data_IF_843635039544
#
_entry.id   IF_843635039544
#
_cell.length_a   1.000
_cell.length_b   1.000
_cell.length_c   1.000
_cell.angle_alpha   90.00
_cell.angle_beta   90.00
_cell.angle_gamma   90.00
#
_symmetry.space_group_name_H-M   'P 1'
#
loop_
_entity.id
_entity.type
_entity.pdbx_description
1 polymer ?
#
# COMPACT_ATOMS: atom_id res chain seq x y z
N UNK A 1 -23.59 1.36 9.47
CA UNK A 1 -24.12 0.37 8.50
C UNK A 1 -22.67 0.43 8.16
N UNK A 2 -22.45 -1.50 7.50
CA UNK A 2 -21.62 -2.18 7.57
C UNK A 2 -20.21 -1.15 6.40
N UNK A 3 -19.10 -0.95 6.59
CA UNK A 3 -18.07 -0.54 5.90
C UNK A 3 -16.96 -1.44 5.98
N UNK A 4 -16.88 -2.58 5.82
CA UNK A 4 -16.04 -3.95 6.18
C UNK A 4 -14.17 -3.18 6.56
N UNK A 5 -13.69 -2.45 5.53
CA UNK A 5 -12.13 -1.88 5.82
C UNK A 5 -12.47 -0.65 6.75
N UNK A 6 -13.08 -0.08 6.60
CA UNK A 6 -13.19 0.74 7.82
C UNK A 6 -13.43 0.08 9.59
N UNK A 7 -14.47 -0.70 9.04
CA UNK A 7 -14.92 -1.38 10.24
C UNK A 7 -13.77 -2.27 10.89
N UNK A 8 -12.91 -2.74 10.09
CA UNK A 8 -11.30 -3.79 10.52
C UNK A 8 -10.26 -2.80 10.80
N UNK A 9 -10.18 -1.95 9.99
CA UNK A 9 -9.11 -1.06 10.05
C UNK A 9 -9.21 0.12 10.85
N UNK A 10 -9.85 1.12 10.66
CA UNK A 10 -10.08 2.58 11.57
C UNK A 10 -10.96 2.38 12.55
N UNK A 11 -11.67 1.59 12.69
CA UNK A 11 -12.64 1.88 13.42
C UNK A 11 -11.88 1.90 15.07
N UNK A 12 -11.01 0.59 15.07
CA UNK A 12 -10.58 0.05 16.24
C UNK A 12 -9.70 1.26 16.96
N UNK A 13 -8.99 1.73 16.13
CA UNK A 13 -8.52 3.30 16.70
C UNK A 13 -9.19 4.28 17.71
N UNK A 14 -10.77 4.04 17.55
CA UNK A 14 -11.35 5.09 18.08
C UNK A 14 -11.15 4.66 19.92
N UNK A 15 -10.78 5.85 20.48
CA UNK A 15 -10.56 5.73 21.91
C UNK A 15 -9.30 4.58 22.32
N UNK A 16 -8.38 4.82 21.71
CA UNK A 16 -7.29 4.10 21.40
C UNK A 16 -6.18 5.19 21.73
N UNK A 17 -5.76 4.57 23.23
CA UNK A 17 -4.48 6.12 23.64
C UNK A 17 -3.51 5.64 23.33
N UNK A 18 -2.89 4.64 22.84
CA UNK A 18 -1.53 4.14 22.63
C UNK A 18 -1.04 5.00 21.26
N UNK A 19 0.68 5.05 21.23
CA UNK A 19 0.60 5.51 19.89
C UNK A 19 0.51 4.96 18.87
N UNK A 20 -0.09 5.33 17.84
CA UNK A 20 0.16 4.85 16.36
C UNK A 20 1.09 5.14 15.32
N UNK A 21 1.17 6.44 15.52
CA UNK A 21 2.39 6.82 14.70
C UNK A 21 3.36 7.58 15.70
N UNK A 22 4.26 6.87 15.51
CA UNK A 22 5.80 7.95 16.10
C UNK A 22 6.37 8.76 14.62
N UNK A 23 6.72 9.78 15.10
CA UNK A 23 7.58 10.82 14.19
C UNK A 23 8.89 11.22 14.31
N UNK A 24 9.75 11.38 13.39
CA UNK A 24 10.44 12.18 13.64
C UNK A 24 11.20 12.69 14.28
N UNK A 25 10.32 13.78 14.94
CA UNK A 25 10.88 14.70 15.55
C UNK A 25 10.80 14.27 17.01
N UNK A 26 10.21 13.10 16.98
CA UNK A 26 9.79 12.57 18.28
C UNK A 26 8.51 12.89 18.91
N UNK A 27 7.53 13.46 18.40
CA UNK A 27 6.20 13.77 18.93
C UNK A 27 5.59 12.41 18.48
N UNK A 28 4.32 12.11 18.73
CA UNK A 28 3.40 10.56 18.40
C UNK A 28 1.96 11.16 18.30
N UNK A 29 1.42 10.50 17.77
CA UNK A 29 -0.05 10.27 17.52
C UNK A 29 -0.52 9.09 18.00
N UNK A 30 -1.67 9.27 18.50
CA UNK A 30 -2.13 8.18 19.72
C UNK A 30 -3.40 7.92 18.28
N UNK A 31 -3.99 6.21 18.35
CA UNK A 31 -4.72 5.96 17.95
C UNK A 31 -6.22 6.86 17.29
N UNK A 32 -6.37 7.21 18.77
CA UNK A 32 -7.82 8.16 18.49
C UNK A 32 -7.51 9.58 18.31
N UNK A 33 -6.29 10.16 18.33
CA UNK A 33 -6.21 11.41 17.55
C UNK A 33 -5.86 11.20 16.12
N UNK A 34 -5.29 9.90 15.47
CA UNK A 34 -5.58 9.60 14.26
C UNK A 34 -6.69 9.08 13.53
N UNK A 35 -7.47 8.53 14.35
CA UNK A 35 -9.21 8.61 14.11
C UNK A 35 -9.47 9.45 13.40
N UNK A 36 -9.88 10.65 15.29
CA UNK A 36 -10.10 12.07 14.39
C UNK A 36 -9.77 12.34 13.65
N UNK A 37 -8.45 12.57 12.98
CA UNK A 37 -7.90 13.18 12.28
C UNK A 37 -8.75 12.66 10.49
N UNK A 38 -8.79 10.93 10.66
CA UNK A 38 -9.69 10.75 9.57
C UNK A 38 -11.02 11.63 9.33
N UNK A 39 -12.11 11.12 10.83
CA UNK A 39 -13.11 12.03 10.54
C UNK A 39 -13.35 13.37 10.40
N UNK A 40 -12.37 13.41 10.35
CA UNK A 40 -12.15 15.23 10.40
C UNK A 40 -11.74 15.57 8.72
N UNK A 41 -10.88 14.81 7.89
CA UNK A 41 -10.74 14.12 6.38
C UNK A 41 -12.48 13.74 5.78
N UNK A 42 -12.99 13.04 6.30
CA UNK A 42 -14.30 12.68 5.89
C UNK A 42 -15.28 13.44 5.98
N UNK A 43 -15.31 13.86 7.28
CA UNK A 43 -16.08 15.46 7.33
C UNK A 43 -15.59 16.51 5.93
N UNK A 44 -14.81 16.81 5.99
CA UNK A 44 -14.18 18.11 4.87
C UNK A 44 -14.51 17.58 3.45
N UNK A 45 -14.35 15.94 2.87
CA UNK A 45 -14.74 15.93 1.83
C UNK A 45 -16.19 15.77 1.49
N UNK A 46 -17.45 14.90 2.58
CA UNK A 46 -18.19 15.31 2.30
C UNK A 46 -19.01 16.30 2.63
N UNK A 47 -18.08 17.76 2.77
CA UNK A 47 -18.45 19.43 2.87
C UNK A 47 -18.12 19.93 1.56
N UNK A 48 -17.09 19.30 0.86
CA UNK A 48 -16.97 19.38 -0.33
C UNK A 48 -18.08 19.04 -1.32
N UNK A 49 -18.61 18.14 -1.16
CA UNK A 49 -20.00 17.72 -1.85
C UNK A 49 -19.85 16.40 -2.51
N UNK A 50 -18.48 15.48 -2.06
CA UNK A 50 -18.25 13.89 -2.60
C UNK A 50 -19.26 13.30 -1.98
N UNK A 51 -19.63 11.79 -2.56
CA UNK A 51 -20.16 11.11 -2.49
C UNK A 51 -19.48 9.61 -2.47
N UNK A 52 -20.10 8.73 -2.07
CA UNK A 52 -19.53 7.63 -2.14
C UNK A 52 -19.40 6.75 -3.33
N UNK A 53 -18.50 6.18 -3.72
CA UNK A 53 -17.90 6.48 -4.95
C UNK A 53 -16.92 7.21 -6.17
N UNK A 54 -17.15 7.94 -5.28
CA UNK A 54 -16.29 9.19 -6.03
C UNK A 54 -15.22 8.90 -5.91
N UNK A 55 -14.04 9.74 -6.44
CA UNK A 55 -12.53 9.23 -6.67
C UNK A 55 -12.10 10.88 -5.75
N UNK A 56 -10.77 10.37 -5.10
CA UNK A 56 -10.10 11.07 -4.62
C UNK A 56 -8.83 11.11 -4.83
N UNK A 57 -8.37 11.79 -6.09
CA UNK A 57 -6.85 12.16 -6.59
C UNK A 57 -6.41 12.87 -5.12
N UNK A 58 -4.87 11.82 -5.16
CA UNK A 58 -3.66 12.49 -3.90
C UNK A 58 -2.06 12.52 -4.64
N UNK A 59 -2.31 13.39 -4.78
CA UNK A 59 -0.22 13.75 -4.96
C UNK A 59 0.28 14.86 -3.87
N UNK A 60 0.12 14.34 -2.89
CA UNK A 60 1.01 14.76 -1.76
C UNK A 60 2.04 13.69 -1.40
N UNK A 61 3.14 14.96 0.01
CA UNK A 61 4.15 14.20 0.42
C UNK A 61 3.40 13.27 1.89
N UNK A 62 4.59 12.21 2.15
CA UNK A 62 4.16 11.72 3.15
C UNK A 62 3.94 12.11 3.83
N UNK A 63 3.07 12.32 4.93
CA UNK A 63 2.78 12.75 6.31
C UNK A 63 1.79 11.96 7.06
N UNK A 64 1.35 12.17 8.43
CA UNK A 64 0.22 11.72 8.72
C UNK A 64 -1.33 12.14 8.40
N UNK A 65 -1.03 13.20 7.84
CA UNK A 65 -2.27 13.79 7.36
C UNK A 65 -2.49 13.23 6.33
N UNK A 66 -1.30 12.96 5.15
CA UNK A 66 -1.43 12.28 3.81
C UNK A 66 -1.87 11.00 4.05
N UNK A 67 -1.46 9.99 5.48
CA UNK A 67 -2.42 9.15 5.43
C UNK A 67 -4.17 8.81 6.15
N UNK A 68 -3.52 9.88 6.40
CA UNK A 68 -5.62 10.19 7.05
C UNK A 68 -6.18 10.36 6.03
N UNK A 69 -5.98 10.68 4.86
CA UNK A 69 -6.50 11.05 3.37
C UNK A 69 -7.31 9.62 3.57
N UNK A 70 -6.83 8.53 2.95
CA UNK A 70 -6.77 7.35 2.78
C UNK A 70 -7.96 6.71 4.00
N UNK A 71 -7.92 7.36 5.67
CA UNK A 71 -8.78 6.68 6.09
C UNK A 71 -9.92 7.76 6.17
N UNK A 72 -9.86 8.74 5.73
CA UNK A 72 -11.22 9.44 5.95
C UNK A 72 -11.91 9.35 4.22
N UNK A 73 -10.84 8.82 3.27
CA UNK A 73 -11.43 8.04 2.33
C UNK A 73 -12.31 7.22 2.16
N UNK A 74 -11.68 6.05 2.53
CA UNK A 74 -12.52 5.12 3.38
C UNK A 74 -13.88 5.23 4.48
N UNK A 75 -13.69 5.99 4.95
CA UNK A 75 -14.66 6.42 6.06
C UNK A 75 -15.76 7.41 5.47
N UNK A 76 -15.66 8.12 4.04
CA UNK A 76 -16.36 8.49 3.42
C UNK A 76 -17.24 7.95 2.43
N UNK A 77 -16.70 6.73 2.14
CA UNK A 77 -16.76 5.45 0.95
C UNK A 77 -16.29 6.35 -0.38
N UNK A 78 -15.32 7.07 -0.21
CA UNK A 78 -14.63 7.39 -1.68
C UNK A 78 -13.63 6.86 -1.63
N UNK A 79 -13.59 6.65 -3.43
CA UNK A 79 -12.51 5.76 -3.87
C UNK A 79 -11.50 6.61 -3.60
N UNK A 80 -10.01 5.84 -3.19
CA UNK A 80 -9.02 6.53 -2.77
C UNK A 80 -7.56 6.14 -3.79
N UNK A 81 -7.84 7.49 -4.95
CA UNK A 81 -6.56 7.22 -6.21
C UNK A 81 -5.02 8.06 -5.43
N UNK A 82 -4.34 7.45 -5.02
CA UNK A 82 -3.10 7.67 -4.28
C UNK A 82 -1.80 8.16 -5.80
N UNK A 83 -1.50 9.23 -6.49
CA UNK A 83 -0.29 9.17 -7.63
C UNK A 83 1.10 9.51 -6.83
N UNK A 84 1.97 9.28 -7.52
CA UNK A 84 3.35 9.45 -7.60
C UNK A 84 3.75 10.96 -7.54
N UNK A 85 4.36 11.57 -6.05
CA UNK A 85 4.33 12.92 -6.25
C UNK A 85 5.26 13.64 -7.53
N UNK A 86 6.03 12.45 -8.14
CA UNK A 86 6.90 12.61 -9.29
C UNK A 86 6.36 12.42 -10.54
N UNK A 87 4.82 12.74 -10.71
CA UNK A 87 4.40 12.44 -11.36
C UNK A 87 4.54 14.04 -12.47
N UNK A 88 4.71 14.32 -13.33
CA UNK A 88 4.16 15.30 -14.57
C UNK A 88 2.91 15.49 -14.54
N UNK A 89 2.54 17.33 -14.74
CA UNK A 89 0.88 17.67 -14.99
C UNK A 89 0.58 16.63 -16.00
N UNK A 90 1.24 15.89 -17.33
CA UNK A 90 0.69 15.37 -18.21
C UNK A 90 0.12 14.33 -18.03
N UNK A 91 1.09 13.65 -17.11
CA UNK A 91 0.54 11.84 -16.50
C UNK A 91 -0.69 12.52 -15.60
N UNK A 92 -0.29 13.81 -15.04
CA UNK A 92 -1.91 13.92 -13.48
C UNK A 92 -2.87 14.00 -14.71
N UNK A 93 -2.75 14.84 -15.67
CA UNK A 93 -3.94 15.02 -16.41
C UNK A 93 -4.77 13.93 -16.92
N UNK A 94 -3.67 12.72 -17.57
CA UNK A 94 -4.54 11.41 -17.77
C UNK A 94 -4.93 10.88 -16.74
N UNK A 95 -4.32 10.78 -15.37
CA UNK A 95 -4.77 9.82 -14.54
C UNK A 95 -6.38 10.43 -13.80
N UNK A 96 -6.68 12.11 -14.18
CA UNK A 96 -7.62 12.99 -13.41
C UNK A 96 -8.91 12.50 -14.66
N UNK A 97 -8.57 12.77 -15.66
CA UNK A 97 -9.34 12.48 -17.19
C UNK A 97 -10.05 11.01 -17.00
N UNK A 98 -8.78 10.19 -16.76
CA UNK A 98 -9.42 8.47 -16.85
C UNK A 98 -10.16 7.97 -15.89
N UNK A 99 -9.91 8.51 -14.88
CA UNK A 99 -10.76 8.47 -13.03
C UNK A 99 -11.72 9.16 -13.20
N UNK A 100 -11.82 10.25 -13.97
CA UNK A 100 -13.08 11.32 -13.66
C UNK A 100 -12.65 11.62 -12.21
N UNK A 101 -11.82 11.65 -11.36
CA UNK A 101 -11.67 12.43 -10.12
C UNK A 101 -12.42 13.80 -9.77
N UNK A 102 -12.57 13.44 -8.76
CA UNK A 102 -13.91 14.72 -8.56
C UNK A 102 -12.87 15.92 -7.81
N UNK A 103 -11.80 15.58 -7.11
CA UNK A 103 -11.06 16.37 -6.32
C UNK A 103 -9.51 15.61 -6.29
N UNK A 104 -8.71 16.52 -6.97
CA UNK A 104 -7.38 16.38 -6.36
C UNK A 104 -6.82 17.28 -5.22
N UNK A 105 -5.93 16.36 -4.72
CA UNK A 105 -5.05 17.04 -3.33
C UNK A 105 -3.66 17.18 -3.81
N UNK A 106 -3.04 17.98 -3.90
CA UNK A 106 -1.65 18.52 -4.38
C UNK A 106 -0.73 19.21 -3.38
N UNK A 107 0.43 19.20 -3.24
CA UNK A 107 1.46 19.94 -2.29
C UNK A 107 1.30 21.53 -3.08
N UNK A 108 0.91 22.50 -2.21
CA UNK A 108 0.44 24.04 -2.84
C UNK A 108 1.94 24.06 -3.68
N UNK A 109 2.98 23.92 -3.78
CA UNK A 109 3.90 24.35 -4.75
C UNK A 109 3.75 23.85 -5.83
N UNK A 110 2.77 22.95 -6.02
CA UNK A 110 2.64 22.09 -7.87
C UNK A 110 0.96 23.09 -7.88
N UNK A 111 0.52 23.75 -7.35
CA UNK A 111 -1.03 24.14 -7.43
C UNK A 111 -1.04 25.14 -9.15
N UNK A 112 0.31 26.13 -9.30
CA UNK A 112 0.41 27.32 -10.10
C UNK A 112 0.44 26.10 -11.78
N UNK A 113 1.08 24.74 -11.44
CA UNK A 113 1.04 23.98 -12.12
C UNK A 113 -0.09 22.92 -12.91
N UNK A 114 -0.92 22.65 -11.78
CA UNK A 114 -1.74 21.47 -11.72
C UNK A 114 -3.33 22.19 -12.23
N UNK A 115 -3.15 23.43 -12.01
CA UNK A 115 -4.09 24.17 -11.64
C UNK A 115 -4.69 24.43 -13.76
N UNK A 116 -4.02 24.17 -14.72
CA UNK A 116 -4.86 23.99 -15.54
C UNK A 116 -5.47 22.64 -15.80
N UNK A 117 -4.89 21.74 -15.73
CA UNK A 117 -4.75 20.51 -15.65
C UNK A 117 -6.10 20.31 -15.00
N UNK A 118 -6.06 20.12 -13.63
CA UNK A 118 -7.69 19.96 -13.00
C UNK A 118 -8.73 21.05 -13.29
N UNK A 119 -8.51 22.06 -13.89
CA UNK A 119 -9.95 22.46 -14.70
C UNK A 119 -10.24 21.96 -16.08
N UNK A 120 -8.78 21.91 -16.95
CA UNK A 120 -9.57 20.87 -18.27
C UNK A 120 -10.11 19.89 -17.83
N UNK A 121 -9.84 18.74 -16.59
CA UNK A 121 -10.59 17.52 -16.37
C UNK A 121 -11.78 17.82 -15.63
N UNK A 122 -12.63 18.70 -15.36
CA UNK A 122 -13.33 19.35 -14.19
C UNK A 122 -13.35 18.84 -12.79
N UNK A 123 -11.99 18.63 -12.64
CA UNK A 123 -11.83 18.41 -11.05
C UNK A 123 -11.02 19.58 -10.33
N UNK A 124 -11.75 19.64 -9.03
CA UNK A 124 -11.73 20.24 -7.88
C UNK A 124 -10.05 20.09 -7.35
N UNK A 125 -9.27 21.57 -7.55
CA UNK A 125 -8.19 21.07 -6.73
C UNK A 125 -7.47 22.53 -5.78
N UNK A 126 -7.21 21.64 -4.29
CA UNK A 126 -6.81 21.75 -3.40
C UNK A 126 -5.45 21.81 -2.85
N UNK A 127 -4.84 22.71 -2.26
CA UNK A 127 -3.49 22.19 -1.45
C UNK A 127 -3.58 21.80 -0.74
N UNK A 128 -3.01 20.59 0.15
CA UNK A 128 -2.70 19.98 1.45
C UNK A 128 -1.03 19.79 1.61
N UNK A 129 -0.29 20.90 2.12
CA UNK A 129 1.14 20.59 2.14
C UNK A 129 1.77 19.04 3.45
N UNK A 130 2.96 18.45 3.42
CA UNK A 130 3.34 17.92 4.06
C UNK A 130 3.01 18.68 6.10
N UNK A 131 3.04 19.54 6.19
CA UNK A 131 2.77 20.32 7.53
C UNK A 131 1.67 20.26 7.80
N UNK A 132 1.02 19.64 6.97
CA UNK A 132 -0.88 19.84 7.02
C UNK A 132 -1.30 21.01 6.96
N UNK A 133 -0.32 22.17 6.23
CA UNK A 133 -0.80 23.57 5.96
C UNK A 133 -1.59 23.35 4.16
N UNK A 134 -2.29 24.12 4.02
CA UNK A 134 -3.24 24.45 2.88
C UNK A 134 -4.42 24.73 2.48
N UNK A 135 -5.57 24.95 1.56
CA UNK A 135 -6.44 25.28 1.48
C UNK A 135 -7.44 23.88 2.05
N UNK A 136 -7.40 23.05 1.64
CA UNK A 136 -7.83 21.45 1.67
C UNK A 136 -7.73 21.66 4.00
N UNK A 137 -7.12 22.11 4.81
CA UNK A 137 -6.59 22.06 5.39
C UNK A 137 -7.57 22.99 6.16
N UNK A 138 -7.99 24.15 5.68
CA UNK A 138 -8.64 24.85 5.65
C UNK A 138 -10.10 24.78 5.85
N UNK A 139 -10.30 23.87 4.91
CA UNK A 139 -12.14 23.15 4.93
C UNK A 139 -11.80 22.00 5.90
N UNK A 140 -11.07 21.01 6.21
CA UNK A 140 -10.73 20.13 7.71
C UNK A 140 -11.30 21.00 9.02
N UNK A 141 -10.68 22.34 9.04
CA UNK A 141 -10.72 22.76 10.51
C UNK A 141 -12.24 23.58 10.42
N UNK A 142 -13.02 23.87 9.66
CA UNK A 142 -14.27 24.07 9.65
C UNK A 142 -15.42 23.04 9.30
N UNK A 143 -15.03 21.85 8.74
CA UNK A 143 -15.92 20.87 8.76
C UNK A 143 -16.31 20.06 10.36
N UNK A 144 -17.56 19.50 9.73
CA UNK A 144 -18.18 18.76 11.35
C UNK A 144 -17.20 17.76 10.85
N UNK A 145 -16.39 16.61 12.05
CA UNK A 145 -16.06 15.52 11.66
C UNK A 145 -17.27 14.49 11.81
N UNK A 146 -16.67 13.70 10.71
CA UNK A 146 -17.26 12.49 10.36
C UNK A 146 -18.12 11.56 11.48
N UNK A 147 -19.84 11.79 11.74
CA UNK A 147 -19.09 10.51 12.89
C UNK A 147 -19.94 9.12 13.03
N UNK A 148 -19.84 8.61 12.04
CA UNK A 148 -19.37 7.02 10.96
C UNK A 148 -19.26 7.04 10.15
N UNK A 149 -18.85 5.41 9.80
CA UNK A 149 -18.65 5.72 8.31
C UNK A 149 -19.70 5.85 6.94
N UNK A 150 -19.57 5.94 6.22
CA UNK A 150 -20.87 5.31 5.03
C UNK A 150 -20.63 3.79 4.53
N UNK A 151 -22.06 3.85 4.20
CA UNK A 151 -22.30 2.27 4.29
C UNK A 151 -21.63 1.86 3.26
N UNK A 152 -21.25 0.80 2.91
CA UNK A 152 -20.11 -0.02 2.33
C UNK A 152 -19.76 -1.33 1.91
N UNK A 153 -20.34 -1.94 0.28
CA UNK A 153 -20.48 -3.86 0.49
C UNK A 153 -19.06 -3.75 0.59
N UNK A 154 -18.68 -5.35 0.38
CA UNK A 154 -17.11 -6.01 0.11
C UNK A 154 -16.67 -5.50 -1.22
N UNK A 155 -17.36 -5.87 -2.17
CA UNK A 155 -17.34 -5.46 -3.45
C UNK A 155 -17.34 -4.25 -4.11
N UNK A 156 -17.81 -2.87 -3.48
CA UNK A 156 -17.22 -1.52 -3.67
C UNK A 156 -15.95 -1.34 -3.46
N UNK A 157 -15.77 -0.24 -5.04
CA UNK A 157 -14.15 -0.21 -4.81
C UNK A 157 -14.09 0.70 -3.29
N UNK A 158 -12.46 0.72 -3.26
CA UNK A 158 -12.09 1.57 -2.04
C UNK A 158 -10.57 2.18 -2.72
N UNK A 159 -10.26 1.58 -3.99
CA UNK A 159 -9.17 2.43 -4.47
C UNK A 159 -8.92 2.27 -5.76
N UNK A 160 -8.26 3.30 -6.34
CA UNK A 160 -7.95 2.57 -7.64
C UNK A 160 -6.38 3.41 -7.80
N UNK A 161 -5.49 2.20 -8.06
CA UNK A 161 -4.15 2.68 -8.59
C UNK A 161 -3.54 2.08 -10.00
N UNK A 162 -2.92 2.96 -10.40
CA UNK A 162 -2.50 3.13 -11.84
C UNK A 162 -0.99 2.22 -11.48
N UNK A 163 -1.08 1.10 -12.82
CA UNK A 163 0.42 0.54 -12.45
C UNK A 163 0.86 0.98 -14.22
N UNK A 164 2.21 1.08 -14.07
CA UNK A 164 3.03 1.27 -15.34
C UNK A 164 2.68 -0.07 -16.43
N UNK A 165 1.76 -0.11 -16.65
CA UNK A 165 1.64 -1.06 -18.07
C UNK A 165 2.87 -1.17 -19.20
N UNK A 166 3.68 -2.52 -19.13
CA UNK A 166 4.86 -2.50 -19.91
C UNK A 166 4.84 -2.22 -21.61
N UNK A 167 3.27 -2.44 -21.96
CA UNK A 167 3.21 -2.43 -23.45
C UNK A 167 1.94 -0.97 -23.31
N UNK A 168 2.38 -0.17 -23.09
CA UNK A 168 1.00 1.23 -23.42
C UNK A 168 0.75 2.14 -22.28
N UNK A 169 -0.40 3.13 -22.05
CA UNK A 169 -0.64 3.57 -21.24
C UNK A 169 -0.87 2.86 -19.62
N UNK A 170 -0.81 3.84 -18.30
CA UNK A 170 -1.38 3.20 -17.12
C UNK A 170 -2.55 2.98 -17.05
N UNK A 171 -2.91 1.63 -16.54
CA UNK A 171 -4.16 1.54 -16.39
C UNK A 171 -4.41 1.24 -14.76
N UNK A 172 -5.78 1.77 -14.55
CA UNK A 172 -6.43 2.09 -13.02
C UNK A 172 -6.49 0.49 -13.22
N UNK A 173 -5.80 0.13 -11.75
CA UNK A 173 -6.32 -1.15 -11.12
C UNK A 173 -7.36 -0.80 -10.30
N UNK A 174 -8.46 -1.60 -10.29
CA UNK A 174 -9.71 -1.47 -9.46
C UNK A 174 -10.15 -2.47 -8.06
N UNK A 175 -9.21 -2.20 -7.08
CA UNK A 175 -9.35 -2.10 -5.37
C UNK A 175 -10.55 -2.60 -4.77
N UNK A 176 -11.28 -3.42 -4.68
CA UNK A 176 -12.68 -3.78 -3.47
C UNK A 176 -12.09 -3.24 -2.27
N UNK A 177 -13.16 -3.14 -1.46
CA UNK A 177 -12.99 -3.46 0.09
C UNK A 177 -12.27 -4.96 0.63
N UNK A 178 -12.77 -5.62 -0.19
CA UNK A 178 -12.55 -7.25 0.35
C UNK A 178 -11.09 -7.53 -0.22
N UNK A 179 -10.81 -6.85 -1.38
CA UNK A 179 -9.29 -7.36 -1.75
C UNK A 179 -8.30 -6.59 -0.64
N UNK A 180 -8.98 -5.75 -0.38
CA UNK A 180 -7.41 -5.22 0.63
C UNK A 180 -7.79 -5.80 1.66
N UNK A 181 -8.87 -5.67 2.44
CA UNK A 181 -9.03 -6.36 3.69
C UNK A 181 -8.55 -7.98 3.53
N UNK A 182 -8.82 -8.98 2.76
CA UNK A 182 -8.40 -10.14 2.34
C UNK A 182 -7.38 -10.53 2.79
N UNK A 183 -6.31 -10.02 1.93
CA UNK A 183 -4.93 -9.88 2.23
C UNK A 183 -4.27 -9.14 3.09
N UNK A 184 -5.09 -7.90 3.92
CA UNK A 184 -4.47 -7.67 4.86
C UNK A 184 -4.99 -8.46 6.03
N UNK A 185 -5.75 -9.48 6.56
CA UNK A 185 -5.81 -10.74 7.14
C UNK A 185 -5.00 -11.88 7.15
N UNK A 186 -4.46 -12.25 5.64
CA UNK A 186 -3.88 -13.01 5.29
C UNK A 186 -2.06 -12.62 6.01
N UNK A 187 -1.82 -11.41 5.58
CA UNK A 187 -0.64 -11.16 6.18
C UNK A 187 -0.35 -10.79 7.61
N UNK A 188 -1.01 -10.34 8.07
CA UNK A 188 -1.18 -10.52 9.41
C UNK A 188 -1.42 -11.69 10.45
N UNK A 189 -1.98 -12.66 9.61
CA UNK A 189 -2.08 -14.36 10.38
C UNK A 189 -0.15 -14.67 10.20
N UNK A 190 0.22 -14.76 8.48
CA UNK A 190 1.44 -15.65 7.90
C UNK A 190 2.61 -14.88 8.65
N UNK A 191 2.34 -13.67 8.76
CA UNK A 191 3.64 -12.71 9.53
C UNK A 191 3.73 -12.25 10.41
N UNK A 192 2.56 -13.06 11.44
CA UNK A 192 2.51 -13.20 12.93
C UNK A 192 2.15 -11.90 13.25
N UNK A 193 1.86 -10.44 12.50
CA UNK A 193 1.98 -9.04 13.19
C UNK A 193 0.60 -9.09 14.51
N UNK A 194 1.39 -8.33 15.42
CA UNK A 194 0.21 -8.01 16.89
C UNK A 194 -0.02 -6.61 17.03
N UNK A 195 -0.66 -6.73 17.66
CA UNK A 195 -0.56 -4.98 18.92
C UNK A 195 1.14 -4.40 19.25
N UNK A 196 1.90 -5.58 19.30
CA UNK A 196 3.19 -5.19 20.12
C UNK A 196 3.97 -4.93 19.04
N UNK A 197 3.78 -4.98 17.96
CA UNK A 197 4.71 -4.83 17.10
C UNK A 197 4.92 -3.04 16.32
N UNK A 198 6.24 -3.00 16.02
CA UNK A 198 6.15 -1.54 15.63
C UNK A 198 7.11 -1.31 14.23
N UNK A 199 6.46 -1.24 13.50
CA UNK A 199 6.94 -1.09 11.97
C UNK A 199 7.61 0.14 11.61
N UNK A 200 9.09 0.05 11.44
CA UNK A 200 9.70 1.39 10.74
C UNK A 200 9.67 1.41 9.25
N UNK A 201 8.61 2.45 8.98
CA UNK A 201 7.95 2.39 7.95
C UNK A 201 8.65 4.12 6.77
N UNK A 202 9.14 3.42 6.10
CA UNK A 202 9.84 4.40 4.87
C UNK A 202 9.29 4.14 4.06
N UNK A 203 8.44 3.32 3.60
CA UNK A 203 8.06 2.70 2.01
C UNK A 203 7.07 4.18 1.35
N UNK A 204 7.33 4.52 -0.03
CA UNK A 204 5.83 5.51 -0.25
C UNK A 204 4.97 5.05 0.11
N UNK A 205 3.73 6.17 0.24
CA UNK A 205 2.29 5.91 0.59
C UNK A 205 1.22 5.69 -0.86
N UNK A 206 1.89 5.37 -1.74
CA UNK A 206 1.05 6.09 -3.29
C UNK A 206 1.11 4.66 -4.09
N UNK A 207 1.99 3.56 -3.49
CA UNK A 207 2.53 2.38 -3.81
C UNK A 207 1.41 1.09 -3.28
N UNK A 208 1.29 -0.01 -3.57
CA UNK A 208 0.62 -0.53 -3.02
C UNK A 208 1.11 -1.46 -1.85
N UNK A 209 2.48 -1.56 -1.80
CA UNK A 209 3.14 -2.00 -1.07
C UNK A 209 3.39 -0.85 0.16
N UNK A 210 3.66 -0.25 0.40
CA UNK A 210 3.55 0.90 1.49
C UNK A 210 2.17 1.46 2.13
N UNK A 211 1.13 1.43 0.95
CA UNK A 211 -0.12 2.31 1.66
C UNK A 211 -0.76 0.39 2.03
N UNK A 212 -1.08 -0.36 1.33
CA UNK A 212 -1.91 -1.34 1.49
C UNK A 212 -1.05 -2.73 2.49
N UNK A 213 -0.15 -2.62 2.12
CA UNK A 213 0.59 -3.98 2.36
C UNK A 213 1.26 -3.70 4.04
N UNK A 214 1.87 -2.69 3.65
CA UNK A 214 2.58 -2.45 5.34
C UNK A 214 1.57 -2.15 6.53
N UNK A 215 0.74 -0.72 5.42
CA UNK A 215 0.37 0.03 6.66
C UNK A 215 -1.25 -0.77 7.24
N UNK A 216 -1.69 -1.52 6.06
CA UNK A 216 -3.37 -1.64 6.59
C UNK A 216 -2.94 -3.03 7.48
N UNK A 217 -1.67 -4.29 7.22
CA UNK A 217 -1.20 -4.93 8.33
C UNK A 217 -0.85 -4.52 9.69
N UNK A 218 -0.59 -2.99 9.82
CA UNK A 218 -0.40 -2.89 10.96
C UNK A 218 -1.78 -2.03 11.75
N UNK A 219 -2.67 -1.59 10.90
CA UNK A 219 -3.93 -0.95 11.43
C UNK A 219 -4.65 -2.17 11.65
N UNK A 220 -4.78 -3.35 10.93
CA UNK A 220 -5.34 -4.83 11.47
C UNK A 220 -4.71 -5.28 12.97
N UNK A 221 -3.60 -5.41 13.06
CA UNK A 221 -2.72 -5.95 13.81
C UNK A 221 -3.41 -5.06 14.73
N UNK A 222 -3.74 -3.63 15.01
CA UNK A 222 -3.12 -2.77 15.57
C UNK A 222 -2.01 -2.16 16.65
N UNK A 223 -1.13 -2.95 15.97
CA UNK A 223 0.17 -2.28 16.11
C UNK A 223 0.79 -0.68 15.82
N UNK A 224 1.68 -0.34 15.73
CA UNK A 224 2.19 1.17 15.95
C UNK A 224 3.34 0.78 14.51
N UNK A 225 3.37 2.03 14.20
CA UNK A 225 4.63 2.52 13.06
C UNK A 225 5.46 3.79 13.33
N UNK A 226 6.95 4.18 13.09
CA UNK A 226 7.93 4.81 13.26
C UNK A 226 7.79 5.45 11.52
N UNK A 227 7.33 6.60 11.39
CA UNK A 227 6.49 6.88 10.30
C UNK A 227 7.85 8.06 9.51
N UNK A 228 8.42 7.20 8.72
CA UNK A 228 9.57 7.99 8.46
C UNK A 228 9.19 8.87 6.63
N UNK A 229 9.42 10.03 6.46
CA UNK A 229 9.05 10.52 4.98
C UNK A 229 9.10 9.91 3.76
N UNK A 230 10.49 9.18 4.16
CA UNK A 230 11.37 8.62 3.10
C UNK A 230 12.25 8.19 3.60
N UNK A 231 13.23 6.84 2.10
CA UNK A 231 14.05 6.00 3.00
C UNK A 231 15.33 7.45 2.40
N UNK A 232 15.86 7.37 4.32
CA UNK A 232 16.79 8.06 4.78
C UNK A 232 17.44 6.87 5.54
N UNK A 233 18.78 6.85 5.52
CA UNK A 233 19.98 5.82 6.11
C UNK A 233 20.23 6.00 7.73
N UNK A 234 20.57 7.18 7.96
CA UNK A 234 20.45 8.00 9.21
C UNK A 234 19.25 7.84 9.81
N UNK A 235 18.15 8.26 9.62
CA UNK A 235 17.04 7.63 10.33
C UNK A 235 16.60 6.50 10.43
N UNK A 236 17.01 5.33 9.18
CA UNK A 236 16.62 4.13 9.22
C UNK A 236 17.17 3.92 10.75
N UNK A 237 19.07 3.66 10.97
CA UNK A 237 19.85 3.68 11.55
C UNK A 237 19.39 4.18 13.46
N UNK A 238 19.46 5.52 13.24
CA UNK A 238 18.58 5.86 14.38
C UNK A 238 17.07 5.13 15.19
N UNK A 239 16.24 4.85 14.63
CA UNK A 239 15.47 4.51 14.74
C UNK A 239 15.19 2.68 14.74
N UNK A 240 15.99 1.53 14.52
CA UNK A 240 15.93 0.87 14.30
C UNK A 240 15.75 0.00 15.94
N UNK A 241 16.58 0.83 16.73
CA UNK A 241 16.43 0.14 18.31
C UNK A 241 14.54 0.21 18.50
N UNK A 242 14.20 0.79 18.41
CA UNK A 242 13.02 1.01 18.74
C UNK A 242 11.55 0.53 17.84
N UNK A 243 12.03 -0.45 16.68
CA UNK A 243 11.17 -1.43 15.80
C UNK A 243 11.38 -2.35 16.01
N UNK A 244 10.54 -3.01 15.88
CA UNK A 244 10.15 -4.84 15.65
C UNK A 244 10.17 -5.05 14.20
N UNK A 245 10.05 -4.30 13.45
CA UNK A 245 10.23 -4.99 12.06
C UNK A 245 10.13 -3.89 10.96
N UNK A 246 10.75 -4.36 9.90
CA UNK A 246 10.79 -3.35 8.70
C UNK A 246 10.50 -4.09 7.34
N UNK A 247 10.05 -2.91 6.69
CA UNK A 247 9.21 -3.80 5.30
C UNK A 247 10.11 -2.49 4.32
N UNK A 248 10.66 -3.27 3.65
CA UNK A 248 11.48 -2.22 2.41
C UNK A 248 11.70 -3.32 0.78
N UNK A 249 12.12 -1.87 -0.05
CA UNK A 249 12.81 -2.74 -1.04
C UNK A 249 14.25 -3.25 -1.25
N UNK A 250 14.49 -3.86 -2.25
CA UNK A 250 15.48 -4.33 -2.40
C UNK A 250 17.25 -3.28 -2.11
N UNK A 251 17.06 -2.10 -2.20
CA UNK A 251 18.06 -1.08 -2.26
C UNK A 251 17.88 -0.60 -1.02
N UNK A 252 16.90 -0.79 0.16
CA UNK A 252 16.72 -0.42 1.79
C UNK A 252 17.61 -1.06 1.94
N UNK A 253 17.99 -2.75 1.65
CA UNK A 253 19.03 -3.75 2.51
C UNK A 253 20.20 -3.65 1.76
N UNK A 254 20.57 -2.95 0.30
CA UNK A 254 21.73 -2.65 0.47
C UNK A 254 22.34 -1.72 0.56
N UNK A 255 21.44 -0.48 0.49
CA UNK A 255 21.85 0.68 1.49
C UNK A 255 22.87 0.72 2.75
N UNK A 256 21.55 -0.29 3.62
CA UNK A 256 22.01 -0.90 5.17
C UNK A 256 23.24 -1.35 5.29
N UNK A 257 23.51 -2.20 4.22
CA UNK A 257 24.47 -2.84 3.88
C UNK A 257 26.09 -2.58 3.66
N UNK A 258 25.84 -1.56 3.10
CA UNK A 258 26.78 -0.21 3.06
C UNK A 258 27.09 0.55 4.02
N UNK A 259 26.40 0.73 5.20
CA UNK A 259 26.41 1.63 6.11
C UNK A 259 27.40 0.63 7.35
N UNK A 260 28.37 1.11 8.01
CA UNK A 260 28.52 0.12 8.95
C UNK A 260 28.35 0.22 10.55
N UNK A 261 27.20 1.39 10.35
CA UNK A 261 26.89 1.38 12.00
C UNK A 261 26.01 0.42 11.50
N UNK A 262 25.02 -0.42 10.69
CA UNK A 262 24.23 -1.25 10.52
C UNK A 262 24.98 -2.75 10.72
N UNK A 263 24.87 -3.37 12.01
CA UNK A 263 25.14 -4.57 12.73
C UNK A 263 24.56 -5.28 13.36
N UNK A 264 24.74 -6.78 13.11
CA UNK A 264 23.95 -7.29 14.82
C UNK A 264 23.08 -6.82 15.67
N UNK A 265 24.21 -6.18 16.68
CA UNK A 265 23.49 -5.90 18.14
C UNK A 265 22.81 -4.65 17.97
N UNK A 266 22.54 -3.94 16.64
CA UNK A 266 21.33 -2.89 16.79
C UNK A 266 20.33 -3.62 16.02
N UNK A 267 20.22 -4.68 15.61
CA UNK A 267 18.96 -5.48 15.22
C UNK A 267 18.84 -6.36 15.56
N UNK A 268 19.51 -7.10 16.67
CA UNK A 268 19.36 -8.35 17.40
C UNK A 268 17.76 -8.67 17.92
N UNK A 269 17.40 -7.46 18.58
CA UNK A 269 15.79 -7.52 18.66
C UNK A 269 14.71 -7.54 17.77
N UNK A 270 15.02 -7.31 16.51
CA UNK A 270 14.33 -6.96 15.78
C UNK A 270 13.22 -8.39 14.76
N UNK A 271 12.56 -8.92 14.77
CA UNK A 271 12.12 -10.15 14.69
C UNK A 271 11.63 -10.51 13.13
N UNK A 272 11.36 -9.24 12.66
CA UNK A 272 11.30 -9.57 10.60
C UNK A 272 11.65 -8.76 9.97
N UNK A 273 12.36 -8.43 8.83
CA UNK A 273 12.32 -8.17 7.70
C UNK A 273 11.93 -8.72 6.51
N UNK A 274 11.25 -7.71 5.54
CA UNK A 274 10.30 -8.36 4.35
C UNK A 274 10.78 -7.42 3.30
N UNK A 275 10.97 -8.38 2.55
CA UNK A 275 11.59 -7.62 0.88
C UNK A 275 10.61 -7.59 -0.30
N UNK A 276 10.32 -6.89 -1.03
CA UNK A 276 9.50 -7.24 -2.23
C UNK A 276 9.44 -6.14 -3.26
N UNK A 277 8.75 -6.35 -4.30
CA UNK A 277 8.23 -5.06 -5.19
C UNK A 277 9.57 -5.06 -6.21
N UNK A 278 10.41 -6.14 -6.19
CA UNK A 278 11.59 -6.37 -7.09
C UNK A 278 12.60 -7.30 -6.87
N UNK A 279 13.23 -7.97 -7.49
CA UNK A 279 13.86 -9.18 -7.14
C UNK A 279 15.22 -8.85 -6.25
N UNK A 280 15.06 -9.78 -4.59
CA UNK A 280 16.25 -9.61 -4.11
C UNK A 280 17.42 -10.43 -4.87
N UNK A 281 18.48 -9.81 -4.66
CA UNK A 281 19.98 -10.54 -5.46
C UNK A 281 20.28 -11.89 -3.86
N UNK A 282 20.55 -12.88 -4.67
CA UNK A 282 20.92 -13.99 -3.48
C UNK A 282 21.96 -13.40 -2.99
N UNK A 283 22.74 -13.07 -3.05
CA UNK A 283 24.26 -12.18 -2.16
C UNK A 283 23.68 -10.98 -1.16
N UNK A 284 23.15 -10.12 -1.83
CA UNK A 284 22.26 -9.07 -0.99
C UNK A 284 21.13 -10.22 0.50
N UNK A 285 20.69 -11.15 0.05
CA UNK A 285 19.96 -12.15 1.04
C UNK A 285 21.18 -12.79 2.08
N UNK A 286 22.15 -13.22 1.46
CA UNK A 286 23.24 -13.85 2.30
C UNK A 286 24.36 -12.92 2.78
N UNK A 287 24.30 -11.79 2.40
CA UNK A 287 25.41 -10.69 2.92
C UNK A 287 24.55 -10.25 4.14
N UNK A 288 23.20 -10.35 4.03
CA UNK A 288 22.25 -9.48 5.18
C UNK A 288 22.17 -10.45 6.76
N UNK A 289 22.09 -11.70 6.40
CA UNK A 289 22.60 -12.88 7.35
C UNK A 289 23.64 -12.90 8.04
N UNK A 290 24.32 -13.04 6.95
CA UNK A 290 25.91 -12.64 7.44
C UNK A 290 26.33 -11.39 8.84
N UNK A 291 25.69 -10.59 8.57
CA UNK A 291 25.73 -8.71 8.95
C UNK A 291 25.16 -9.07 10.32
N UNK A 292 23.61 -9.61 10.00
CA UNK A 292 22.65 -9.70 11.10
C UNK A 292 22.10 -10.40 12.12
N UNK A 293 22.42 -11.29 11.09
CA UNK A 293 21.73 -13.08 11.91
C UNK A 293 20.58 -13.44 11.62
N UNK A 294 20.04 -12.49 10.58
CA UNK A 294 18.45 -12.18 10.08
C UNK A 294 18.29 -12.66 8.52
N UNK A 295 17.40 -13.39 8.28
CA UNK A 295 17.33 -13.67 7.08
C UNK A 295 16.35 -13.18 6.51
N UNK A 296 15.91 -12.21 5.52
CA UNK A 296 14.83 -11.21 4.66
C UNK A 296 13.89 -12.19 4.19
N UNK A 297 12.39 -12.25 4.93
CA UNK A 297 11.37 -13.02 4.52
C UNK A 297 10.95 -12.01 3.01
N UNK A 298 11.26 -12.78 1.70
CA UNK A 298 11.21 -12.27 0.36
C UNK A 298 9.75 -12.95 -0.06
N UNK A 299 8.87 -11.91 -0.56
CA UNK A 299 7.60 -12.00 -0.87
C UNK A 299 7.16 -11.61 -2.49
N UNK A 300 6.31 -12.35 -3.12
CA UNK A 300 5.52 -12.08 -4.65
C UNK A 300 4.24 -11.18 -4.46
N UNK A 301 4.14 -10.56 -5.23
CA UNK A 301 2.71 -9.40 -5.58
C UNK A 301 3.24 -8.50 -6.53
N UNK A 302 1.57 -8.00 -6.93
CA UNK A 302 1.80 -6.81 -7.53
C UNK A 302 0.57 -6.17 -7.19
N UNK A 303 0.26 -4.28 -8.01
CA UNK A 303 -0.72 -3.62 -7.86
C UNK A 303 -2.13 -4.41 -7.96
N UNK A 304 -2.66 -5.47 -8.62
CA UNK A 304 -3.37 -5.79 -9.69
C UNK A 304 -4.36 -6.91 -8.14
N UNK A 305 -3.28 -7.84 -7.31
CA UNK A 305 -3.30 -8.76 -6.19
C UNK A 305 -2.59 -8.37 -5.28
N UNK A 306 -2.01 -7.23 -4.96
CA UNK A 306 -1.15 -7.21 -3.71
C UNK A 306 -0.39 -8.39 -3.31
N UNK A 307 -0.23 -9.09 -2.15
CA UNK A 307 0.85 -10.05 -2.11
C UNK A 307 -0.16 -11.27 -2.50
N UNK A 308 0.79 -12.58 -3.33
CA UNK A 308 0.29 -13.92 -3.61
C UNK A 308 0.77 -14.72 -2.85
N UNK A 309 2.27 -14.06 -2.60
CA UNK A 309 3.18 -15.83 -2.26
C UNK A 309 4.10 -14.81 -1.13
N UNK A 310 4.95 -15.57 -0.09
CA UNK A 310 5.30 -15.07 0.73
C UNK A 310 6.54 -16.29 1.76
N UNK A 311 7.77 -16.15 1.57
CA UNK A 311 8.26 -17.04 2.38
C UNK A 311 8.00 -17.26 3.67
N UNK A 312 8.38 -18.25 4.64
CA UNK A 312 7.63 -18.77 5.66
C UNK A 312 8.05 -17.39 6.72
N UNK A 313 7.14 -17.10 7.43
CA UNK A 313 7.61 -16.79 9.53
C UNK A 313 8.79 -17.63 10.30
N UNK A 314 8.13 -18.38 9.96
CA UNK A 314 9.55 -19.94 10.71
C UNK A 314 9.97 -21.09 9.59
N UNK A 315 10.94 -21.37 10.05
CA UNK A 315 11.69 -22.30 9.17
C UNK A 315 12.80 -21.49 8.09
N UNK A 316 12.38 -22.25 6.70
CA UNK A 316 13.84 -21.25 6.22
C UNK A 316 12.89 -21.02 4.96
N UNK A 317 14.34 -19.65 4.95
CA UNK A 317 14.02 -18.32 3.93
C UNK A 317 14.89 -18.57 3.21
N UNK A 318 14.27 -19.27 1.98
CA UNK A 318 15.52 -19.44 1.05
C UNK A 318 16.01 -18.53 -0.29
N UNK A 319 16.47 -18.08 -0.28
CA UNK A 319 17.49 -16.96 -1.07
C UNK A 319 16.93 -16.78 -2.58
N UNK A 320 16.85 -15.71 -3.15
CA UNK A 320 16.23 -16.15 -4.61
C UNK A 320 14.93 -16.93 -4.85
N UNK A 321 14.26 -16.85 -3.94
CA UNK A 321 12.94 -17.41 -3.75
C UNK A 321 11.60 -16.41 -3.48
N UNK A 322 10.48 -16.27 -3.60
CA UNK A 322 9.61 -15.80 -3.04
C UNK A 322 8.47 -16.59 -2.32
N UNK A 323 8.36 -18.09 -1.69
CA UNK A 323 7.88 -18.60 -0.80
C UNK A 323 6.73 -19.31 -1.66
N UNK A 324 5.91 -19.83 -0.55
CA UNK A 324 4.85 -20.24 -1.02
C UNK A 324 3.70 -19.48 -1.50
N UNK A 325 2.28 -19.90 -1.74
CA UNK A 325 1.31 -19.09 -2.42
C UNK A 325 1.10 -18.79 -0.66
N UNK A 326 0.45 -17.50 -0.47
CA UNK A 326 -0.49 -17.37 0.60
C UNK A 326 -1.70 -17.88 0.93
N UNK A 327 -2.34 -18.14 1.91
CA UNK A 327 -3.72 -19.02 2.32
C UNK A 327 -4.67 -18.02 1.65
N UNK A 328 -5.54 -19.06 0.84
CA UNK A 328 -6.62 -18.66 -0.26
C UNK A 328 -6.48 -17.88 -1.21
N UNK A 329 -4.99 -17.59 -1.88
CA UNK A 329 -4.60 -17.84 -3.00
C UNK A 329 -4.51 -19.15 -3.82
N UNK A 330 -4.40 -18.98 -5.06
CA UNK A 330 -4.05 -20.63 -5.97
C UNK A 330 -3.41 -19.99 -6.96
N UNK A 331 -2.07 -20.33 -7.08
CA UNK A 331 -1.15 -20.38 -8.00
C UNK A 331 -0.98 -21.17 -9.00
N UNK A 332 -0.74 -21.17 -10.14
CA UNK A 332 -0.51 -21.70 -11.27
C UNK A 332 0.63 -21.49 -12.56
N UNK A 333 1.43 -22.21 -12.92
CA UNK A 333 2.83 -21.81 -13.97
C UNK A 333 1.63 -22.07 -14.83
N UNK A 334 1.68 -21.23 -16.51
CA UNK A 334 1.38 -21.91 -17.77
C UNK A 334 2.08 -21.54 -18.58
N UNK A 335 1.84 -22.22 -19.85
CA UNK A 335 2.50 -22.20 -21.12
C UNK A 335 2.37 -20.79 -21.41
N UNK A 336 2.51 -19.47 -21.71
CA UNK A 336 2.35 -18.31 -21.97
C UNK A 336 1.77 -17.92 -23.81
N UNK A 337 1.59 -19.18 -24.65
CA UNK A 337 1.02 -18.91 -25.96
C UNK A 337 -0.37 -20.34 -25.75
N UNK A 338 -0.45 -21.26 -25.12
CA UNK A 338 -1.37 -21.84 -24.98
C UNK A 338 -2.45 -22.02 -24.05
N UNK A 339 -1.97 -21.40 -23.19
CA UNK A 339 -2.29 -21.20 -21.60
C UNK A 339 -2.80 -22.78 -21.02
N UNK A 340 -2.07 -23.71 -21.13
CA UNK A 340 -1.81 -24.99 -20.59
C UNK A 340 -0.75 -25.07 -19.48
N UNK A 341 -1.57 -25.67 -18.39
CA UNK A 341 -0.39 -25.66 -17.17
C UNK A 341 0.63 -26.82 -17.46
N UNK A 342 1.74 -25.87 -16.98
CA UNK A 342 2.76 -26.44 -16.99
C UNK A 342 3.31 -27.42 -15.61
N UNK A 343 4.43 -28.65 -15.73
CA UNK A 343 4.84 -29.37 -15.08
C UNK A 343 5.40 -28.43 -13.87
N UNK A 344 5.69 -29.18 -12.93
CA UNK A 344 6.84 -28.27 -11.77
C UNK A 344 8.22 -28.48 -12.37
N UNK A 345 8.66 -27.48 -12.11
CA UNK A 345 10.10 -26.73 -12.39
C UNK A 345 10.00 -26.47 -13.89
N UNK A 346 9.24 -26.65 -14.90
CA UNK A 346 9.28 -25.58 -15.44
C UNK A 346 8.90 -24.31 -15.83
N UNK A 347 9.48 -23.21 -16.57
CA UNK A 347 9.44 -21.80 -16.74
C UNK A 347 8.40 -21.59 -17.36
N UNK A 348 7.20 -20.68 -16.82
CA UNK A 348 6.01 -20.49 -17.53
C UNK A 348 5.26 -19.25 -16.98
N UNK A 349 3.99 -18.51 -17.40
CA UNK A 349 3.20 -17.47 -17.03
C UNK A 349 2.82 -18.16 -15.91
N UNK A 350 3.03 -16.66 -14.54
CA UNK A 350 2.29 -16.95 -13.62
C UNK A 350 0.85 -16.65 -13.75
N UNK A 351 -0.08 -17.57 -13.20
CA UNK A 351 -1.31 -17.36 -12.88
C UNK A 351 -1.67 -17.46 -11.18
N UNK A 352 -2.45 -16.31 -11.10
CA UNK A 352 -3.37 -16.41 -9.51
C UNK A 352 -5.01 -15.68 -9.60
N UNK A 353 -4.99 -16.85 -8.37
CA UNK A 353 -6.59 -16.59 -8.35
C UNK A 353 -6.79 -16.57 -7.03
N UNK A 354 -7.54 -15.60 -6.38
CA UNK A 354 -7.83 -15.69 -4.80
C UNK A 354 -8.63 -14.11 -4.51
N UNK A 355 -9.15 -14.18 -3.37
CA UNK A 355 -9.64 -12.99 -2.88
C UNK A 355 -9.31 -11.82 -2.83
N UNK A 356 -8.17 -11.39 -2.72
CA UNK A 356 -6.85 -10.84 -3.65
C UNK A 356 -7.13 -9.97 -4.50
N UNK A 357 -7.22 -10.83 -5.48
CA UNK A 357 -7.27 -10.15 -7.11
C UNK A 357 -8.19 -9.47 -7.25
N UNK A 358 -8.30 -8.30 -7.79
CA UNK A 358 -8.85 -7.28 -8.24
C UNK A 358 -10.06 -7.14 -8.90
N UNK A 359 -10.76 -6.38 -8.98
CA UNK A 359 -11.94 -6.59 -9.64
C UNK A 359 -11.82 -5.91 -11.40
N UNK A 360 -10.71 -6.07 -11.57
CA UNK A 360 -10.51 -5.66 -13.15
C UNK A 360 -9.64 -4.20 -13.42
N UNK A 361 -9.99 -4.12 -14.71
CA UNK A 361 -9.29 -2.41 -15.08
C UNK A 361 -10.21 -1.93 -15.55
N UNK A 362 -9.63 -0.06 -14.76
CA UNK A 362 -11.37 0.69 -14.73
C UNK A 362 -11.36 1.08 -16.28
N UNK A 363 -12.01 1.10 -16.45
CA UNK A 363 -13.16 1.36 -18.06
C UNK A 363 -12.28 0.75 -18.88
N UNK A 364 -11.64 -0.32 -18.52
CA UNK A 364 -10.64 -1.35 -19.93
C UNK A 364 -11.32 -2.80 -19.51
N UNK A 365 -12.70 -2.80 -20.05
CA UNK A 365 -13.35 -4.30 -20.04
C UNK A 365 -12.63 -5.15 -20.79
N UNK A 366 -12.03 -5.04 -22.06
CA UNK A 366 -11.75 -5.92 -22.68
C UNK A 366 -10.00 -6.17 -22.74
N UNK A 367 -9.89 -5.27 -22.13
CA UNK A 367 -8.13 -5.54 -21.02
C UNK A 367 -8.34 -6.65 -20.14
N UNK A 368 -9.22 -6.44 -19.29
CA UNK A 368 -9.78 -7.04 -18.15
C UNK A 368 -10.17 -8.31 -18.42
N UNK A 369 -10.97 -8.25 -19.80
CA UNK A 369 -11.20 -10.06 -20.29
C UNK A 369 -10.25 -10.68 -20.70
N UNK A 370 -8.88 -10.05 -21.63
CA UNK A 370 -7.96 -10.68 -21.98
C UNK A 370 -7.30 -11.15 -20.51
N UNK A 371 -6.71 -10.42 -19.25
CA UNK A 371 -6.24 -11.23 -18.21
C UNK A 371 -6.65 -11.80 -17.28
N UNK A 372 -7.80 -11.49 -17.20
CA UNK A 372 -9.00 -11.82 -15.92
C UNK A 372 -9.71 -12.97 -16.79
N UNK A 373 -9.06 -14.12 -16.67
CA UNK A 373 -10.27 -15.20 -17.42
C UNK A 373 -11.50 -15.62 -16.40
N UNK A 374 -12.29 -16.34 -16.54
CA UNK A 374 -13.65 -16.64 -16.59
C UNK A 374 -13.54 -17.33 -15.36
N UNK A 375 -12.30 -18.17 -15.06
CA UNK A 375 -12.63 -19.27 -14.07
C UNK A 375 -11.87 -18.40 -12.89
N UNK A 376 -11.69 -17.20 -12.99
CA UNK A 376 -11.18 -15.80 -11.78
C UNK A 376 -9.79 -15.77 -11.48
N UNK A 377 -8.33 -16.65 -12.48
CA UNK A 377 -7.20 -17.08 -12.72
C UNK A 377 -7.37 -15.25 -13.41
N UNK A 378 -5.82 -14.44 -12.90
CA UNK A 378 -5.42 -12.88 -13.40
C UNK A 378 -4.02 -13.92 -13.87
N UNK A 379 -3.96 -13.45 -15.29
CA UNK A 379 -2.43 -13.60 -15.89
C UNK A 379 -1.71 -12.45 -15.78
N UNK A 380 -0.75 -12.79 -15.02
CA UNK A 380 0.08 -11.61 -14.12
C UNK A 380 1.06 -10.84 -15.12
N UNK A 381 1.57 -11.67 -16.06
CA UNK A 381 2.27 -11.25 -16.91
C UNK A 381 3.56 -11.34 -16.75
N UNK A 382 4.07 -11.91 -15.49
CA UNK A 382 5.24 -12.22 -14.87
C UNK A 382 5.98 -13.96 -15.03
N UNK A 383 7.01 -14.36 -15.31
CA UNK A 383 7.48 -15.54 -15.70
C UNK A 383 8.03 -15.97 -14.08
N UNK A 384 7.59 -17.50 -14.20
CA UNK A 384 8.56 -18.28 -12.68
C UNK A 384 8.14 -19.14 -13.02
N UNK A 385 8.95 -20.36 -11.89
CA UNK A 385 8.29 -21.73 -11.91
C UNK A 385 8.41 -22.31 -10.37
N UNK A 386 7.72 -23.20 -9.89
CA UNK A 386 7.59 -23.93 -9.13
C UNK A 386 8.62 -24.86 -9.01
N UNK A 387 9.47 -24.98 -8.01
CA UNK A 387 10.83 -25.87 -7.59
C UNK A 387 10.27 -26.92 -7.22
N UNK A 388 11.37 -28.25 -6.57
CA UNK A 388 10.46 -29.72 -5.99
C UNK A 388 10.57 -29.19 -4.58
N UNK A 389 10.74 -28.56 -4.01
CA UNK A 389 11.00 -28.16 -2.39
C UNK A 389 9.62 -27.30 -2.00
#
# INVERSE_FOLDING_TARGET
MPNPLYDALFAPLKGRATSFLHLPDGTSLTGDAFHTLCAQVAGALVALGLKPGDRLAVQVEKSPQALALYGGAVMAGVVFLPLNTAYTPDEVDYFLSDAGASLLLADGADEAALAPVAARCGTRLMALNADGSGSFAEVMAQATPLAGAASRKADDLAALLYTSGTTGRSKGAMLTQANLLSNAEVLVETWRFTESDVLLHALPIFHTHGLFVATNTLLLAGGAMIWLPKLDIDALIRHLPQATSLMGVPTFYTRLLADPRFHRPLVAHMRLFISGSAPLLAETHTAFEARTGHRILERYGMTETNMNTSNPYAGERRAGTVGFALPGVELKVTNPETGAELPQGAVGMIEVRGPNVFAGYWQMPEKTAAELRADGFFITGDLGMVDAD
#
